data_IF_287890939333
#
_entry.id   IF_287890939333
#
_cell.length_a   1.000
_cell.length_b   1.000
_cell.length_c   1.000
_cell.angle_alpha   90.00
_cell.angle_beta   90.00
_cell.angle_gamma   90.00
#
_symmetry.space_group_name_H-M   'P 1'
#
loop_
_entity.id
_entity.type
_entity.pdbx_description
1 polymer ?
#
# COMPACT_ATOMS: atom_id res chain seq x y z
N UNK A 1 -3.57 26.13 -15.22
CA UNK A 1 -5.07 25.22 -14.90
C UNK A 1 -4.79 24.70 -13.29
N UNK A 2 -3.37 24.50 -12.44
CA UNK A 2 -3.14 24.34 -11.32
C UNK A 2 -3.37 25.07 -10.46
N UNK A 3 -3.21 26.62 -10.97
CA UNK A 3 -3.23 28.01 -9.69
C UNK A 3 -4.44 28.16 -9.48
N UNK A 4 -5.81 27.70 -10.21
CA UNK A 4 -6.97 27.96 -10.40
C UNK A 4 -7.73 27.45 -8.88
N UNK A 5 -7.40 25.62 -9.09
CA UNK A 5 -7.86 25.18 -8.47
C UNK A 5 -7.75 25.09 -6.98
N UNK A 6 -6.08 25.81 -6.28
CA UNK A 6 -6.02 26.08 -5.29
C UNK A 6 -6.58 27.13 -4.57
N UNK A 7 -7.19 28.24 -5.34
CA UNK A 7 -7.28 29.51 -5.07
C UNK A 7 -9.13 29.29 -4.52
N UNK A 8 -9.59 28.69 -5.75
CA UNK A 8 -11.27 28.14 -5.44
C UNK A 8 -11.43 27.42 -4.17
N UNK A 9 -10.34 26.08 -3.93
CA UNK A 9 -10.76 25.34 -2.47
C UNK A 9 -10.59 26.16 -1.48
N UNK A 10 -9.70 27.42 -1.03
CA UNK A 10 -9.46 27.99 -0.30
C UNK A 10 -10.53 28.84 0.14
N UNK A 11 -11.34 29.76 -1.10
CA UNK A 11 -11.96 30.81 -0.99
C UNK A 11 -13.73 29.68 -0.45
N UNK A 12 -14.00 28.43 -1.34
CA UNK A 12 -14.92 27.69 -0.53
C UNK A 12 -15.06 27.47 1.09
N UNK A 13 -13.95 27.65 1.41
CA UNK A 13 -13.76 27.39 2.80
C UNK A 13 -14.22 28.83 3.79
N UNK A 14 -13.60 29.62 3.41
CA UNK A 14 -13.52 31.47 4.13
C UNK A 14 -15.01 31.25 3.98
N UNK A 15 -15.99 31.49 2.91
CA UNK A 15 -17.46 32.27 3.31
C UNK A 15 -17.98 31.36 3.64
N UNK A 16 -18.07 30.17 4.78
CA UNK A 16 -18.96 29.51 5.51
C UNK A 16 -19.20 30.25 7.05
N UNK A 17 -18.52 30.97 7.22
CA UNK A 17 -18.26 31.26 8.50
C UNK A 17 -18.46 33.34 8.93
N UNK A 18 -19.22 33.81 8.39
CA UNK A 18 -19.55 35.39 9.01
C UNK A 18 -20.78 35.39 9.43
N UNK A 19 -20.81 35.22 11.06
CA UNK A 19 -21.83 35.55 11.68
C UNK A 19 -21.50 36.48 13.12
N UNK A 20 -21.16 37.82 13.38
CA UNK A 20 -21.05 38.75 14.38
C UNK A 20 -21.43 38.50 15.79
N UNK A 21 -20.68 39.10 16.41
CA UNK A 21 -19.77 39.70 17.32
C UNK A 21 -19.61 39.49 18.83
N UNK A 22 -18.20 40.34 19.01
CA UNK A 22 -17.99 40.45 20.39
C UNK A 22 -16.50 39.81 20.91
N UNK A 23 -15.48 40.63 20.70
CA UNK A 23 -14.50 40.66 21.64
C UNK A 23 -13.05 40.31 20.56
N UNK A 24 -11.94 41.29 21.06
CA UNK A 24 -10.56 40.69 20.14
C UNK A 24 -10.04 39.05 20.69
N UNK A 25 -10.28 38.85 21.97
CA UNK A 25 -9.87 37.59 22.28
C UNK A 25 -10.80 36.70 21.23
N UNK A 26 -12.32 36.70 21.18
CA UNK A 26 -12.72 35.91 20.19
C UNK A 26 -12.48 35.70 18.74
N UNK A 27 -11.99 36.83 18.22
CA UNK A 27 -11.28 36.71 16.92
C UNK A 27 -10.12 36.30 16.88
N UNK A 28 -9.01 36.44 17.98
CA UNK A 28 -7.84 35.99 18.24
C UNK A 28 -8.11 34.11 18.03
N UNK A 29 -8.87 33.54 19.20
CA UNK A 29 -9.30 32.10 19.04
C UNK A 29 -9.98 31.82 17.43
N UNK A 30 -10.79 32.49 17.08
CA UNK A 30 -10.97 32.43 15.46
C UNK A 30 -10.19 32.21 14.46
N UNK A 31 -9.21 33.15 14.56
CA UNK A 31 -7.81 33.19 13.69
C UNK A 31 -7.32 32.01 13.91
N UNK A 32 -6.93 31.68 15.45
CA UNK A 32 -5.65 30.49 15.44
C UNK A 32 -6.56 29.16 14.84
N UNK A 33 -8.11 28.86 15.29
CA UNK A 33 -8.48 28.43 14.47
C UNK A 33 -9.05 27.69 13.04
N UNK A 34 -9.10 28.95 12.40
CA UNK A 34 -8.66 29.50 11.10
C UNK A 34 -7.44 28.77 10.19
N UNK A 35 -6.38 29.13 11.50
CA UNK A 35 -4.92 29.00 10.65
C UNK A 35 -4.94 27.22 11.31
N UNK A 36 -5.46 26.47 12.06
CA UNK A 36 -5.26 25.46 12.23
C UNK A 36 -6.11 24.74 11.52
N UNK A 37 -7.22 25.40 10.51
CA UNK A 37 -7.75 24.58 9.56
C UNK A 37 -6.94 24.50 8.04
N UNK A 38 -6.58 25.88 8.08
CA UNK A 38 -5.43 26.34 7.11
C UNK A 38 -4.05 25.14 6.67
N UNK A 39 -3.45 24.75 8.28
CA UNK A 39 -2.66 23.87 8.40
C UNK A 39 -3.06 22.90 8.16
N UNK A 40 -4.42 22.03 8.35
CA UNK A 40 -4.78 20.70 8.24
C UNK A 40 -4.78 20.24 6.56
N UNK A 41 -5.29 21.35 6.33
CA UNK A 41 -5.62 21.46 4.46
C UNK A 41 -4.37 21.32 3.74
N UNK A 42 -2.91 22.18 4.19
CA UNK A 42 -1.52 21.93 3.67
C UNK A 42 -1.24 20.23 4.16
N UNK A 43 -1.48 20.12 5.30
CA UNK A 43 -0.72 18.73 5.72
C UNK A 43 -1.86 17.51 4.55
N UNK A 44 -3.09 17.60 4.43
CA UNK A 44 -3.64 16.82 3.41
C UNK A 44 -2.80 16.79 2.01
N UNK A 45 -3.20 18.30 1.22
CA UNK A 45 -1.96 18.06 0.00
C UNK A 45 -0.50 17.54 0.04
N UNK A 46 0.02 18.11 1.44
CA UNK A 46 1.49 16.89 1.52
C UNK A 46 1.43 15.41 1.72
N UNK A 47 -0.04 15.04 2.24
CA UNK A 47 -0.53 13.90 1.94
C UNK A 47 0.16 13.21 0.32
N UNK A 48 -1.01 13.86 0.13
CA UNK A 48 -1.31 13.41 -1.44
C UNK A 48 -0.14 13.80 -2.28
N UNK A 49 0.33 14.72 -2.13
CA UNK A 49 2.23 14.31 -2.83
C UNK A 49 3.12 13.52 -2.93
N UNK A 50 2.98 13.39 -1.40
CA UNK A 50 3.65 11.86 -0.92
C UNK A 50 3.60 10.68 -1.47
N UNK A 51 2.14 10.64 -1.29
CA UNK A 51 1.72 8.97 -2.00
C UNK A 51 1.57 9.01 -3.66
N UNK A 52 1.83 10.36 -4.42
CA UNK A 52 2.14 10.72 -5.71
C UNK A 52 3.66 9.83 -5.93
N UNK A 53 4.24 10.25 -5.34
CA UNK A 53 6.01 10.40 -5.54
C UNK A 53 5.91 8.56 -5.08
N UNK A 54 5.64 7.71 -3.95
CA UNK A 54 5.68 6.66 -3.51
C UNK A 54 4.78 5.98 -5.06
N UNK A 55 4.00 5.83 -5.72
CA UNK A 55 3.21 5.66 -7.04
C UNK A 55 4.37 5.76 -8.19
N UNK A 56 4.76 6.96 -8.46
CA UNK A 56 6.19 7.12 -9.44
C UNK A 56 6.98 5.96 -9.25
N UNK A 57 7.52 5.82 -8.26
CA UNK A 57 8.46 4.66 -7.76
C UNK A 57 8.46 3.27 -7.63
N UNK A 58 6.79 3.07 -7.69
CA UNK A 58 6.52 1.85 -8.37
C UNK A 58 6.61 1.37 -9.68
N UNK A 59 5.69 2.56 -10.70
CA UNK A 59 5.39 2.35 -11.82
C UNK A 59 6.99 2.36 -12.53
N UNK A 60 8.39 3.04 -12.09
CA UNK A 60 9.64 3.30 -12.61
C UNK A 60 10.30 1.37 -12.36
N UNK A 61 9.61 0.59 -11.81
CA UNK A 61 10.57 -0.55 -11.68
C UNK A 61 10.57 -1.25 -12.95
N UNK A 62 11.73 -1.65 -13.53
CA UNK A 62 12.49 -2.51 -14.41
C UNK A 62 12.84 -3.95 -14.22
N UNK A 63 13.70 -4.39 -15.22
CA UNK A 63 14.63 -5.55 -14.93
C UNK A 63 15.73 -5.39 -14.04
N UNK A 64 16.00 -4.10 -14.32
CA UNK A 64 17.48 -3.71 -13.52
C UNK A 64 17.08 -3.71 -12.07
N UNK A 65 16.01 -3.01 -11.95
CA UNK A 65 15.48 -2.95 -10.29
C UNK A 65 15.74 -4.04 -9.42
N UNK A 66 16.25 -3.43 -8.16
CA UNK A 66 16.26 -4.16 -7.35
C UNK A 66 15.69 -4.29 -5.75
N UNK A 67 15.72 -5.79 -5.24
CA UNK A 67 14.70 -5.66 -3.94
C UNK A 67 15.03 -4.44 -2.68
N UNK A 68 16.12 -4.14 -2.89
CA UNK A 68 16.49 -3.02 -2.50
C UNK A 68 15.60 -1.97 -2.44
N UNK A 69 15.07 -1.72 -3.67
CA UNK A 69 14.04 -0.57 -4.09
C UNK A 69 12.62 -0.94 -3.73
N UNK A 70 12.36 -1.98 -3.57
CA UNK A 70 11.16 -2.48 -2.55
C UNK A 70 11.20 -2.53 -1.41
N UNK A 71 12.17 -2.71 -0.36
CA UNK A 71 12.96 -2.75 0.93
C UNK A 71 12.67 -1.08 1.17
N UNK A 72 12.68 -0.10 -0.17
CA UNK A 72 12.53 1.76 0.65
C UNK A 72 11.38 1.98 0.20
N UNK A 73 10.90 1.38 -0.66
CA UNK A 73 9.25 1.52 -0.98
C UNK A 73 8.41 1.50 -0.03
N UNK A 74 8.68 0.34 0.87
CA UNK A 74 7.67 0.01 2.34
C UNK A 74 8.04 0.82 3.53
N UNK A 75 9.62 1.40 3.33
CA UNK A 75 10.26 2.31 4.11
C UNK A 75 9.76 3.61 4.04
N UNK A 76 9.46 3.98 2.92
CA UNK A 76 8.54 5.12 2.67
C UNK A 76 7.44 5.46 3.06
N UNK A 77 6.80 4.65 2.68
CA UNK A 77 5.18 4.11 3.23
C UNK A 77 5.22 4.12 4.80
N UNK A 78 6.18 3.58 5.19
CA UNK A 78 6.23 3.68 6.41
C UNK A 78 6.16 5.35 7.30
N UNK A 79 7.44 5.75 6.17
CA UNK A 79 7.45 7.16 6.82
C UNK A 79 6.86 8.42 6.84
N UNK A 80 6.16 7.77 5.48
CA UNK A 80 5.04 9.11 5.03
C UNK A 80 4.05 8.87 6.17
N UNK A 81 2.95 7.58 6.44
CA UNK A 81 2.29 7.50 7.14
C UNK A 81 2.47 8.18 8.16
N UNK A 82 3.86 7.44 9.40
CA UNK A 82 4.05 8.19 10.37
C UNK A 82 4.18 9.71 10.54
N UNK A 83 4.65 10.24 9.69
CA UNK A 83 4.52 11.88 9.48
C UNK A 83 3.24 11.90 9.89
N UNK A 84 2.31 11.44 8.54
CA UNK A 84 0.84 11.99 8.69
C UNK A 84 -0.16 11.62 10.11
N UNK A 85 0.17 10.45 10.78
CA UNK A 85 -0.03 10.45 12.27
C UNK A 85 0.74 11.70 13.69
N UNK A 86 1.47 11.89 13.08
CA UNK A 86 2.39 12.81 14.09
C UNK A 86 1.79 14.44 13.97
N UNK A 87 1.48 14.63 12.49
CA UNK A 87 0.75 15.96 12.36
C UNK A 87 -0.69 15.81 12.73
N UNK A 88 -1.37 14.51 12.70
CA UNK A 88 -2.74 14.32 13.12
C UNK A 88 -2.80 14.78 15.39
N UNK A 89 -1.96 13.99 15.51
CA UNK A 89 -1.18 13.92 17.11
C UNK A 89 -1.00 15.44 17.77
N UNK A 90 -0.40 16.25 16.87
CA UNK A 90 -0.46 17.27 16.80
C UNK A 90 -1.46 18.44 16.66
N UNK A 91 -2.24 17.84 15.63
CA UNK A 91 -3.58 19.10 15.29
C UNK A 91 -4.50 18.96 17.15
N UNK A 92 -4.41 18.01 17.31
CA UNK A 92 -5.31 17.27 18.30
C UNK A 92 -4.65 18.38 19.73
N UNK A 93 -3.41 18.10 20.23
CA UNK A 93 -2.70 19.12 21.26
C UNK A 93 -2.87 19.93 20.75
N UNK A 94 -2.94 20.67 19.83
CA UNK A 94 -2.89 22.36 19.20
C UNK A 94 -4.32 23.16 19.91
N UNK A 95 -5.89 22.40 18.98
CA UNK A 95 -6.81 22.13 19.11
C UNK A 95 -7.36 22.15 20.81
N UNK A 96 -6.60 21.15 21.59
CA UNK A 96 -7.11 21.41 23.41
C UNK A 96 -6.67 22.51 23.73
N UNK A 97 -5.20 22.98 23.54
CA UNK A 97 -4.29 24.31 24.38
C UNK A 97 -5.38 25.23 24.12
N UNK A 98 -5.85 25.59 22.72
CA UNK A 98 -6.27 26.44 22.58
C UNK A 98 -8.11 26.79 22.59
N UNK A 99 -8.22 25.70 23.36
CA UNK A 99 -9.67 25.27 24.48
C UNK A 99 -10.58 25.48 22.99
N UNK A 100 -10.80 24.70 21.64
CA UNK A 100 -11.42 24.56 20.58
C UNK A 100 -12.45 23.42 20.99
N UNK A 101 -13.70 23.76 20.91
CA UNK A 101 -15.42 23.43 21.46
C UNK A 101 -15.11 21.98 20.83
N UNK A 102 -14.67 21.96 19.27
CA UNK A 102 -14.29 20.30 18.91
C UNK A 102 -13.24 19.41 19.06
N UNK A 103 -12.39 19.96 20.17
CA UNK A 103 -11.19 18.93 20.26
C UNK A 103 -11.42 17.77 20.95
N UNK A 104 -12.62 17.55 21.43
CA UNK A 104 -12.76 16.12 21.86
C UNK A 104 -13.50 14.95 20.71
N UNK A 105 -14.26 15.86 19.85
CA UNK A 105 -14.82 14.98 19.09
C UNK A 105 -13.44 14.81 17.91
N UNK A 106 -12.47 15.75 17.52
CA UNK A 106 -11.26 15.88 16.80
C UNK A 106 -10.57 14.68 17.36
N UNK A 107 -10.09 14.74 18.53
CA UNK A 107 -9.20 13.40 19.07
C UNK A 107 -10.16 12.51 18.77
N UNK A 108 -11.00 11.90 18.96
CA UNK A 108 -11.91 10.57 19.39
C UNK A 108 -11.66 9.91 17.21
N UNK A 109 -11.51 10.74 16.89
CA UNK A 109 -11.73 10.37 15.24
C UNK A 109 -9.72 9.94 14.93
N UNK A 110 -9.14 10.91 15.63
CA UNK A 110 -7.90 11.08 15.17
C UNK A 110 -7.59 9.78 15.95
N UNK A 111 -7.90 9.30 16.93
CA UNK A 111 -7.58 8.26 18.21
C UNK A 111 -7.79 7.01 17.72
N UNK A 112 -8.98 7.10 16.69
CA UNK A 112 -9.81 5.90 15.65
C UNK A 112 -8.86 5.16 14.55
N UNK A 113 -8.79 6.71 13.84
CA UNK A 113 -7.74 6.60 12.47
C UNK A 113 -6.16 5.81 12.44
N UNK A 114 -6.04 6.42 13.73
CA UNK A 114 -4.26 5.87 14.18
C UNK A 114 -4.63 4.39 14.63
N UNK A 115 -5.44 3.87 15.61
CA UNK A 115 -5.33 2.98 16.06
C UNK A 115 -5.94 1.78 15.07
N UNK A 116 -6.52 1.96 14.30
CA UNK A 116 -7.41 0.97 13.50
C UNK A 116 -6.34 0.61 12.03
N UNK A 117 -5.39 2.07 11.70
CA UNK A 117 -5.51 1.83 10.35
C UNK A 117 -3.93 2.33 10.54
N UNK A 118 -3.64 3.62 11.24
CA UNK A 118 -2.22 4.32 10.60
C UNK A 118 -1.12 3.20 11.51
N UNK A 119 -1.36 3.02 12.69
CA UNK A 119 -0.46 2.52 13.57
C UNK A 119 0.31 0.58 12.90
N UNK A 120 -1.25 -0.29 12.30
CA UNK A 120 -1.09 -1.03 11.55
C UNK A 120 -0.24 -1.22 10.04
N UNK A 121 -0.46 0.25 9.38
CA UNK A 121 0.05 0.20 7.89
C UNK A 121 1.47 0.50 8.55
N UNK A 122 2.00 1.20 9.54
CA UNK A 122 3.48 1.68 9.91
C UNK A 122 3.84 -0.10 10.24
N UNK A 123 3.56 -0.54 11.09
CA UNK A 123 3.88 -1.52 11.38
C UNK A 123 3.84 -2.88 10.51
N UNK A 124 3.28 -2.78 9.70
CA UNK A 124 3.19 -3.98 8.25
C UNK A 124 4.13 -3.31 7.39
N UNK A 125 4.65 -2.38 7.39
CA UNK A 125 5.28 -1.46 6.31
C UNK A 125 6.84 -1.84 7.04
N UNK A 126 7.13 -1.21 8.19
CA UNK A 126 8.53 -1.83 8.65
C UNK A 126 8.60 -2.98 8.88
N UNK A 127 7.77 -4.24 9.57
CA UNK A 127 8.44 -5.80 9.03
C UNK A 127 8.70 -5.99 7.41
N UNK A 128 8.07 -5.35 6.68
CA UNK A 128 8.38 -5.83 5.38
C UNK A 128 9.29 -5.13 4.54
N UNK A 129 9.70 -4.17 5.39
CA UNK A 129 10.76 -2.84 4.49
C UNK A 129 12.25 -3.99 5.33
N UNK A 130 11.80 -4.26 6.43
CA UNK A 130 13.15 -5.22 7.39
C UNK A 130 13.53 -6.42 6.73
N UNK A 131 12.03 -7.14 6.14
CA UNK A 131 12.25 -8.58 5.55
C UNK A 131 12.81 -8.45 4.62
N UNK A 132 13.10 -7.53 3.73
CA UNK A 132 13.51 -7.37 2.67
C UNK A 132 14.98 -6.64 2.47
N UNK A 133 14.97 -5.36 3.20
CA UNK A 133 16.06 -4.64 3.30
C UNK A 133 16.30 -3.65 2.23
N UNK A 134 17.14 -2.41 2.76
CA UNK A 134 17.28 -1.39 1.72
C UNK A 134 18.35 -1.27 1.55
N UNK A 135 19.33 -1.76 1.60
CA UNK A 135 20.14 -2.25 0.42
C UNK A 135 20.57 -3.37 0.41
N UNK A 136 21.55 -3.56 -0.84
CA UNK A 136 21.94 -4.99 -1.62
C UNK A 136 21.30 -4.49 -3.42
N UNK A 137 22.04 -5.72 -3.76
CA UNK A 137 22.15 -5.79 -5.38
C UNK A 137 21.37 -6.39 -6.23
N UNK A 138 20.51 -7.50 -5.20
CA UNK A 138 19.64 -8.64 -5.49
C UNK A 138 18.56 -8.08 -6.82
N UNK A 139 18.48 -8.17 -7.68
CA UNK A 139 17.63 -7.83 -8.78
C UNK A 139 16.21 -8.97 -7.91
N UNK A 140 15.19 -8.06 -8.38
CA UNK A 140 13.58 -8.09 -8.08
C UNK A 140 13.49 -9.88 -9.04
N UNK A 141 13.69 -9.88 -9.95
CA UNK A 141 13.87 -10.95 -11.22
C UNK A 141 14.52 -11.89 -10.94
N UNK A 142 15.39 -12.06 -9.76
CA UNK A 142 16.51 -12.60 -9.86
C UNK A 142 16.45 -14.44 -10.17
N UNK A 143 17.60 -14.56 -10.75
CA UNK A 143 17.06 -16.31 -11.75
C UNK A 143 18.56 -16.75 -11.75
N UNK A 144 18.33 -17.28 -11.40
CA UNK A 144 19.96 -18.62 -11.00
C UNK A 144 20.31 -18.94 -12.43
N UNK A 145 21.88 -19.30 -12.40
CA UNK A 145 22.56 -19.42 -13.52
C UNK A 145 22.23 -20.83 -13.71
N UNK A 146 22.47 -21.44 -15.08
CA UNK A 146 22.39 -22.82 -15.66
C UNK A 146 22.99 -23.62 -14.29
N UNK A 147 21.78 -24.82 -14.24
CA UNK A 147 21.99 -25.85 -13.31
C UNK A 147 22.32 -25.40 -12.09
N UNK A 148 21.30 -24.70 -11.86
CA UNK A 148 21.41 -24.45 -10.29
C UNK A 148 19.73 -23.72 -10.15
N UNK A 149 19.25 -24.28 -8.83
CA UNK A 149 18.23 -24.13 -8.14
C UNK A 149 17.81 -23.09 -7.61
N UNK A 150 16.49 -22.18 -7.43
CA UNK A 150 15.75 -21.04 -6.66
C UNK A 150 16.49 -21.51 -5.64
N UNK A 151 16.14 -20.12 -4.68
CA UNK A 151 16.03 -20.34 -3.22
C UNK A 151 14.61 -19.24 -3.09
N UNK A 152 14.94 -19.81 -1.61
CA UNK A 152 13.68 -19.38 -1.09
C UNK A 152 13.52 -18.11 -0.83
N UNK A 153 14.47 -17.51 0.42
CA UNK A 153 14.39 -16.17 1.01
C UNK A 153 13.73 -16.14 1.74
N UNK A 154 13.44 -14.91 2.58
CA UNK A 154 12.40 -15.00 3.51
C UNK A 154 10.86 -13.98 3.65
N UNK A 155 10.59 -15.15 2.86
CA UNK A 155 9.13 -14.93 2.59
C UNK A 155 8.02 -15.12 3.42
N UNK A 156 8.71 -15.46 5.04
CA UNK A 156 7.41 -15.52 6.27
C UNK A 156 7.74 -14.24 6.27
N UNK A 157 8.67 -13.66 7.09
CA UNK A 157 8.59 -12.27 7.56
C UNK A 157 7.79 -11.13 6.53
N UNK A 158 8.26 -11.28 5.49
CA UNK A 158 7.52 -10.67 4.55
C UNK A 158 6.43 -10.45 3.85
N UNK A 159 5.30 -12.12 4.55
CA UNK A 159 4.54 -12.43 4.25
C UNK A 159 3.24 -11.67 5.48
N UNK A 160 3.61 -11.47 6.66
CA UNK A 160 3.57 -11.33 7.72
C UNK A 160 3.60 -9.55 7.47
N UNK A 161 4.44 -9.28 7.17
CA UNK A 161 4.34 -7.37 6.88
C UNK A 161 3.26 -7.20 6.27
N UNK A 162 2.90 -7.87 5.02
CA UNK A 162 2.30 -7.37 3.95
C UNK A 162 1.30 -7.69 3.94
N UNK A 163 0.94 -8.80 4.94
CA UNK A 163 -0.70 -9.04 5.56
C UNK A 163 -1.12 -8.51 6.41
N UNK A 164 -0.68 -7.57 7.73
CA UNK A 164 -0.92 -6.70 8.35
C UNK A 164 -1.34 -5.25 7.47
N UNK A 165 -0.61 -4.78 6.35
CA UNK A 165 -1.48 -3.87 5.61
C UNK A 165 -2.57 -4.26 4.76
N UNK A 166 -2.21 -4.88 4.30
CA UNK A 166 -3.66 -5.46 3.05
C UNK A 166 -4.85 -5.49 3.63
N UNK A 167 -4.70 -6.36 5.38
CA UNK A 167 -5.54 -6.90 5.84
C UNK A 167 -6.91 -5.46 6.32
N UNK A 168 -6.00 -4.06 6.49
CA UNK A 168 -6.71 -3.46 7.02
C UNK A 168 -7.31 -2.42 5.83
N UNK A 169 -6.14 -2.14 4.30
CA UNK A 169 -6.35 -1.68 3.02
C UNK A 169 -7.28 -2.13 2.39
N UNK A 170 -7.17 -3.56 1.75
CA UNK A 170 -7.69 -3.72 0.44
C UNK A 170 -8.79 -5.19 0.85
N UNK A 171 -9.32 -4.68 0.69
CA UNK A 171 -11.22 -5.85 0.33
C UNK A 171 -11.51 -6.59 -0.86
N UNK A 172 -11.08 -5.69 -1.73
CA UNK A 172 -11.54 -6.55 -3.32
C UNK A 172 -10.46 -7.24 -3.58
N UNK A 173 -10.62 -7.87 -4.32
CA UNK A 173 -9.85 -9.52 -5.56
C UNK A 173 -10.03 -10.49 -5.03
N UNK A 174 -9.75 -11.32 -5.53
CA UNK A 174 -9.72 -12.86 -5.72
C UNK A 174 -8.61 -13.72 -5.33
N UNK A 175 -8.31 -14.19 -3.73
CA UNK A 175 -7.46 -15.15 -3.90
C UNK A 175 -7.16 -16.65 -5.26
N UNK A 176 -8.27 -16.75 -5.65
CA UNK A 176 -8.45 -17.75 -6.45
C UNK A 176 -8.92 -17.41 -8.41
N UNK A 177 -8.36 -15.84 -8.08
CA UNK A 177 -8.59 -15.46 -9.60
C UNK A 177 -7.56 -16.12 -11.01
N UNK A 178 -8.21 -16.45 -11.64
CA UNK A 178 -7.48 -17.01 -13.14
C UNK A 178 -7.96 -18.13 -13.40
N UNK A 179 -7.69 -18.67 -14.02
CA UNK A 179 -7.87 -20.41 -14.34
C UNK A 179 -6.56 -21.19 -13.91
N UNK A 180 -6.34 -22.62 -14.36
CA UNK A 180 -5.41 -23.42 -13.81
C UNK A 180 -4.66 -23.84 -14.94
N UNK A 181 -4.68 -23.04 -16.66
CA UNK A 181 -4.61 -24.04 -17.95
C UNK A 181 -2.92 -23.16 -18.29
N UNK A 182 -2.26 -24.26 -18.79
CA UNK A 182 -0.92 -24.18 -19.33
C UNK A 182 -0.71 -22.81 -20.09
N UNK A 183 -0.09 -22.31 -20.74
CA UNK A 183 -0.09 -21.14 -21.63
C UNK A 183 0.16 -21.64 -22.74
N UNK A 184 0.96 -23.15 -22.93
CA UNK A 184 1.38 -23.46 -24.29
C UNK A 184 -0.10 -24.58 -25.06
N UNK A 185 -0.77 -24.82 -24.19
CA UNK A 185 -1.88 -26.04 -24.94
C UNK A 185 -3.42 -25.83 -24.14
N UNK A 186 -3.39 -25.00 -23.46
CA UNK A 186 -4.39 -25.03 -22.37
C UNK A 186 -5.55 -26.12 -21.62
N UNK A 187 -3.93 -27.07 -21.30
CA UNK A 187 -4.05 -28.53 -20.65
C UNK A 187 -4.25 -27.99 -18.96
N UNK A 188 -4.35 -28.60 -18.30
CA UNK A 188 -4.37 -28.19 -16.72
C UNK A 188 -2.44 -27.86 -16.63
N UNK A 189 -2.51 -27.28 -15.45
CA UNK A 189 -1.11 -27.24 -14.95
C UNK A 189 -0.57 -28.43 -14.45
N UNK A 190 0.33 -29.22 -14.42
CA UNK A 190 1.03 -30.35 -13.73
C UNK A 190 2.32 -29.60 -13.07
N UNK A 191 2.77 -30.55 -12.40
CA UNK A 191 4.52 -30.20 -11.88
C UNK A 191 5.01 -29.44 -12.62
N UNK A 192 5.27 -29.26 -14.25
CA UNK A 192 5.89 -29.07 -15.36
C UNK A 192 5.66 -27.83 -15.88
N UNK A 193 4.87 -26.85 -15.37
CA UNK A 193 4.52 -25.83 -15.11
C UNK A 193 5.17 -24.82 -14.78
N UNK A 194 4.61 -23.56 -14.38
CA UNK A 194 4.95 -22.07 -13.82
C UNK A 194 5.90 -22.75 -11.77
N UNK A 195 5.39 -23.93 -11.81
CA UNK A 195 5.84 -24.14 -10.25
C UNK A 195 7.78 -24.85 -10.42
N UNK A 196 7.79 -24.97 -12.37
CA UNK A 196 9.69 -25.62 -12.09
C UNK A 196 10.21 -24.42 -11.80
N UNK A 197 9.67 -22.95 -11.82
CA UNK A 197 10.62 -21.67 -11.21
C UNK A 197 10.69 -21.62 -9.95
N UNK A 198 10.38 -22.18 -9.15
CA UNK A 198 10.38 -22.53 -7.76
C UNK A 198 11.04 -23.78 -7.10
N UNK A 199 11.90 -24.50 -7.75
CA UNK A 199 12.55 -25.54 -7.71
C UNK A 199 14.20 -25.39 -7.19
N UNK A 200 14.56 -26.61 -6.32
CA UNK A 200 15.50 -26.42 -5.46
C UNK A 200 16.99 -26.86 -6.63
N UNK A 201 16.58 -27.40 -7.45
CA UNK A 201 17.80 -28.25 -8.45
C UNK A 201 18.17 -27.47 -10.04
N UNK A 202 17.17 -27.36 -10.65
CA UNK A 202 16.86 -26.09 -11.81
C UNK A 202 15.22 -26.15 -12.62
N UNK A 203 15.24 -25.28 -13.22
CA UNK A 203 13.80 -25.20 -14.07
C UNK A 203 13.22 -26.58 -15.13
N UNK A 204 14.64 -27.22 -15.64
CA UNK A 204 14.29 -28.54 -16.12
C UNK A 204 14.77 -27.99 -17.54
N UNK A 205 14.57 -28.97 -18.58
CA UNK A 205 15.28 -28.88 -19.82
C UNK A 205 15.31 -27.38 -20.62
N UNK A 206 16.09 -27.30 -21.48
CA UNK A 206 15.48 -25.48 -22.27
C UNK A 206 14.24 -25.69 -22.14
N UNK A 207 13.40 -26.72 -23.24
CA UNK A 207 11.88 -26.46 -23.21
C UNK A 207 10.77 -26.33 -22.78
N UNK A 208 11.17 -27.36 -21.54
CA UNK A 208 10.16 -26.81 -20.18
C UNK A 208 10.31 -26.11 -19.32
N UNK A 209 11.90 -25.20 -19.41
CA UNK A 209 12.06 -23.94 -18.50
C UNK A 209 11.53 -23.04 -19.57
N UNK A 210 11.54 -22.96 -20.78
CA UNK A 210 10.59 -21.99 -21.62
C UNK A 210 9.52 -21.63 -21.64
N UNK A 211 8.41 -23.22 -21.25
CA UNK A 211 7.17 -23.14 -21.02
C UNK A 211 6.55 -23.15 -19.95
N UNK A 212 7.46 -22.73 -18.72
CA UNK A 212 7.03 -22.39 -17.83
C UNK A 212 7.21 -21.24 -17.43
N UNK A 213 7.98 -20.25 -17.76
CA UNK A 213 8.53 -19.43 -17.97
C UNK A 213 7.29 -18.36 -18.62
N UNK A 214 6.83 -18.76 -19.99
CA UNK A 214 5.72 -18.66 -20.76
C UNK A 214 4.62 -18.59 -20.02
N UNK A 215 4.27 -19.78 -19.01
CA UNK A 215 2.99 -20.02 -17.88
C UNK A 215 3.10 -19.42 -17.00
N UNK A 216 4.45 -18.70 -16.24
CA UNK A 216 4.16 -18.03 -14.88
C UNK A 216 3.89 -16.43 -15.46
N UNK A 217 4.19 -16.17 -16.83
CA UNK A 217 4.28 -15.08 -17.67
C UNK A 217 2.64 -14.71 -18.07
N UNK A 218 1.63 -15.60 -18.67
CA UNK A 218 0.32 -15.68 -18.81
C UNK A 218 -0.21 -15.84 -17.30
N UNK A 219 -0.15 -16.53 -16.28
CA UNK A 219 -0.61 -16.46 -14.86
C UNK A 219 -0.42 -15.40 -14.32
N UNK A 220 0.65 -14.34 -14.41
CA UNK A 220 0.68 -12.68 -14.00
C UNK A 220 0.04 -12.16 -14.59
N UNK A 221 -0.21 -12.43 -16.53
CA UNK A 221 -0.43 -11.30 -17.20
C UNK A 221 -2.14 -11.40 -17.14
N UNK A 222 -3.21 -12.17 -16.66
CA UNK A 222 -4.35 -12.92 -16.49
C UNK A 222 -5.40 -11.79 -14.69
N UNK A 223 -4.50 -11.77 -14.26
CA UNK A 223 -4.89 -11.03 -12.86
C UNK A 223 -4.44 -9.67 -12.50
N UNK A 224 -4.83 -9.22 -11.84
CA UNK A 224 -5.00 -7.81 -10.97
C UNK A 224 -3.96 -7.91 -9.74
N UNK A 225 -3.43 -6.69 -9.57
CA UNK A 225 -2.79 -6.73 -8.38
C UNK A 225 -3.55 -6.68 -6.67
N UNK A 226 -4.93 -6.84 -7.09
CA UNK A 226 -5.51 -7.24 -5.66
C UNK A 226 -5.94 -8.59 -6.00
N UNK A 227 -5.85 -9.07 -6.85
CA UNK A 227 -5.58 -10.73 -6.93
C UNK A 227 -4.81 -11.44 -6.30
N UNK A 228 -3.64 -10.67 -6.77
CA UNK A 228 -2.36 -11.47 -6.10
C UNK A 228 -2.19 -10.93 -4.93
N UNK A 229 -2.66 -9.96 -4.06
CA UNK A 229 -2.58 -9.39 -2.73
C UNK A 229 -3.72 -9.91 -1.85
N UNK A 230 -4.67 -10.71 -2.47
CA UNK A 230 -5.70 -11.76 -1.85
C UNK A 230 -4.75 -13.14 -1.57
N UNK A 231 -4.07 -13.47 -2.81
CA UNK A 231 -4.01 -14.48 -3.05
C UNK A 231 -2.29 -14.76 -2.18
N UNK A 232 -2.07 -13.90 -2.07
CA UNK A 232 -0.72 -13.30 -1.12
C UNK A 232 -0.91 -13.97 0.80
N UNK A 233 -2.35 -13.24 0.88
CA UNK A 233 -2.52 -12.91 2.35
C UNK A 233 -3.20 -14.21 2.27
N UNK A 234 -4.54 -15.12 1.68
CA UNK A 234 -5.35 -15.65 2.31
C UNK A 234 -5.14 -17.31 1.54
N UNK A 235 -3.82 -17.36 0.59
CA UNK A 235 -3.90 -18.33 0.11
C UNK A 235 -2.42 -19.43 0.37
N UNK A 236 -3.18 -20.50 1.41
CA UNK A 236 -1.70 -21.14 2.02
C UNK A 236 -0.87 -21.86 0.42
N UNK A 237 -1.69 -22.14 -0.16
CA UNK A 237 -1.39 -22.52 -1.81
C UNK A 237 -0.22 -21.87 -2.10
N UNK A 238 -0.28 -20.57 -2.37
CA UNK A 238 0.75 -18.99 -2.22
C UNK A 238 1.87 -19.54 -2.13
N UNK A 239 1.63 -19.36 -0.29
CA UNK A 239 3.13 -19.21 0.43
C UNK A 239 4.09 -20.34 0.55
N UNK A 240 2.89 -21.86 0.43
CA UNK A 240 3.59 -23.02 -0.13
C UNK A 240 4.47 -23.20 -1.18
N UNK A 241 4.25 -22.43 -2.30
CA UNK A 241 5.05 -22.48 -3.33
C UNK A 241 6.31 -21.47 -3.36
N UNK A 242 5.51 -20.29 -2.87
CA UNK A 242 6.90 -19.26 -2.87
C UNK A 242 7.84 -20.19 -1.42
N UNK A 243 7.11 -21.02 -0.89
CA UNK A 243 8.34 -21.64 0.08
C UNK A 243 8.88 -23.08 -0.69
N UNK A 244 8.48 -23.22 -1.38
CA UNK A 244 8.83 -24.53 -2.17
C UNK A 244 10.58 -24.68 -2.29
N UNK A 245 10.95 -26.01 -1.67
CA UNK A 245 12.22 -26.00 -1.97
C UNK A 245 12.61 -27.40 -2.01
N UNK A 246 12.20 -28.15 -3.28
CA UNK A 246 12.63 -29.38 -3.29
C UNK A 246 12.67 -29.69 -4.77
N UNK A 247 13.71 -30.44 -5.29
CA UNK A 247 14.15 -30.58 -6.60
C UNK A 247 12.18 -30.83 -7.36
N UNK A 248 12.25 -30.45 -8.79
CA UNK A 248 11.42 -30.42 -9.20
C UNK A 248 10.11 -29.31 -9.02
N UNK A 249 9.20 -29.09 -9.86
CA UNK A 249 8.26 -27.92 -9.64
C UNK A 249 7.15 -28.85 -9.48
N UNK A 250 7.05 -29.22 -8.07
CA UNK A 250 5.57 -29.85 -7.33
C UNK A 250 5.04 -28.19 -7.08
N UNK A 251 3.83 -27.82 -7.75
CA UNK A 251 2.91 -27.02 -7.26
C UNK A 251 2.36 -27.29 -6.51
N UNK A 252 1.82 -28.41 -6.32
CA UNK A 252 1.00 -29.30 -5.46
C UNK A 252 -0.39 -29.00 -5.71
N UNK A 253 -1.03 -27.49 -5.15
CA UNK A 253 -2.30 -27.04 -4.81
C UNK A 253 -2.38 -26.00 -5.97
N UNK A 254 -0.94 -25.63 -6.07
CA UNK A 254 -0.71 -23.95 -6.23
C UNK A 254 -1.23 -23.82 -8.10
N UNK A 255 -2.27 -24.02 -8.71
CA UNK A 255 -2.33 -24.20 -10.09
C UNK A 255 -2.62 -23.09 -10.96
N UNK A 256 -3.68 -22.33 -9.59
CA UNK A 256 -4.49 -20.53 -9.93
C UNK A 256 -3.46 -19.95 -10.65
N UNK A 257 -3.78 -18.88 -11.75
CA UNK A 257 -3.14 -17.81 -12.22
C UNK A 257 -2.53 -17.00 -10.69
N UNK A 258 -4.18 -16.87 -9.46
CA UNK A 258 -3.12 -16.08 -8.57
C UNK A 258 -2.45 -16.46 -7.63
N UNK A 259 -2.37 -17.81 -7.29
CA UNK A 259 -1.21 -18.36 -6.45
C UNK A 259 0.11 -18.43 -7.34
N UNK A 260 -0.05 -18.39 -8.37
CA UNK A 260 1.37 -18.42 -9.37
C UNK A 260 1.71 -16.92 -9.37
N UNK A 261 1.30 -16.26 -9.35
CA UNK A 261 1.61 -14.57 -9.32
C UNK A 261 1.96 -14.12 -8.27
N UNK A 262 1.12 -14.42 -7.20
CA UNK A 262 1.11 -14.09 -5.31
C UNK A 262 2.47 -14.85 -4.89
N UNK A 263 2.84 -15.99 -5.43
CA UNK A 263 4.06 -17.02 -4.94
C UNK A 263 5.30 -16.24 -5.62
N UNK A 264 5.31 -15.64 -7.24
CA UNK A 264 6.05 -14.87 -7.46
C UNK A 264 6.45 -13.48 -6.90
N UNK A 265 5.76 -12.30 -6.64
CA UNK A 265 5.77 -11.41 -6.20
C UNK A 265 6.59 -11.90 -5.15
N UNK A 266 5.80 -12.65 -3.95
CA UNK A 266 6.86 -12.97 -2.46
C UNK A 266 8.00 -13.70 -2.50
N UNK A 267 8.49 -13.80 -3.78
CA UNK A 267 9.54 -14.84 -4.30
C UNK A 267 10.79 -13.71 -4.62
N UNK A 268 9.98 -13.13 -5.60
CA UNK A 268 10.52 -11.93 -5.95
C UNK A 268 11.63 -10.79 -5.15
N UNK A 269 9.96 -10.44 -4.33
CA UNK A 269 10.47 -9.62 -3.04
C UNK A 269 11.18 -10.12 -2.01
N UNK A 270 11.48 -11.25 -1.39
CA UNK A 270 12.14 -11.87 -0.13
C UNK A 270 13.91 -12.01 -0.38
N UNK A 271 14.36 -10.87 0.50
CA UNK A 271 15.85 -11.51 0.58
C UNK A 271 16.38 -12.67 0.27
N UNK A 272 17.24 -12.60 -0.79
CA UNK A 272 17.85 -14.03 -1.10
C UNK A 272 16.76 -14.90 -1.87
N UNK A 273 15.72 -14.53 -2.02
CA UNK A 273 14.59 -15.09 -3.01
C UNK A 273 15.46 -15.48 -4.82
N UNK A 274 15.54 -16.32 -5.41
CA UNK A 274 15.79 -16.65 -6.28
C UNK A 274 14.59 -17.66 -7.12
N UNK A 275 14.31 -17.80 -8.34
CA UNK A 275 13.79 -18.77 -9.59
C UNK A 275 15.00 -19.62 -9.71
N UNK A 276 14.36 -20.42 -9.65
CA UNK A 276 15.65 -21.99 -10.58
C UNK A 276 15.97 -21.16 -12.11
N UNK A 277 17.11 -21.54 -12.36
CA UNK A 277 17.88 -21.65 -13.79
C UNK A 277 17.18 -22.57 -14.66
N UNK A 278 17.47 -22.53 -16.10
CA UNK A 278 17.56 -23.87 -16.79
C UNK A 278 18.79 -24.79 -16.48
N UNK A 279 17.96 -26.34 -16.87
CA UNK A 279 19.30 -27.31 -17.24
C UNK A 279 20.10 -27.44 -17.96
N UNK A 280 19.71 -26.75 -18.96
CA UNK A 280 20.20 -26.51 -20.47
C UNK A 280 20.60 -25.01 -21.08
N UNK A 281 20.95 -24.68 -22.14
CA UNK A 281 21.04 -23.20 -22.53
C UNK A 281 19.35 -22.98 -23.03
N UNK A 282 19.16 -21.84 -22.46
CA UNK A 282 17.70 -21.35 -23.48
C UNK A 282 17.83 -20.01 -22.77
N UNK A 283 18.29 -19.21 -23.88
CA UNK A 283 18.73 -17.24 -23.31
C UNK A 283 17.55 -17.02 -23.32
N UNK A 284 16.17 -17.10 -24.07
CA UNK A 284 14.78 -16.62 -23.52
C UNK A 284 14.42 -16.40 -22.09
N UNK A 285 14.38 -17.77 -21.80
CA UNK A 285 13.92 -18.04 -20.21
C UNK A 285 13.92 -16.99 -19.33
N UNK A 286 15.00 -16.42 -18.94
CA UNK A 286 15.31 -15.30 -17.65
C UNK A 286 15.27 -14.31 -17.89
N UNK A 287 15.27 -13.48 -19.25
CA UNK A 287 14.34 -12.23 -19.46
C UNK A 287 12.64 -12.50 -19.04
N UNK A 288 12.75 -13.66 -19.60
CA UNK A 288 10.53 -14.20 -19.73
C UNK A 288 10.18 -14.34 -17.96
N UNK A 289 11.15 -15.10 -17.19
CA UNK A 289 10.83 -15.00 -15.77
C UNK A 289 11.16 -13.80 -15.25
N UNK A 290 12.11 -12.89 -15.16
CA UNK A 290 12.40 -11.46 -14.54
C UNK A 290 10.96 -10.61 -14.86
N UNK A 291 10.79 -10.31 -16.45
CA UNK A 291 9.76 -9.72 -16.48
C UNK A 291 8.38 -10.21 -15.59
N UNK A 292 8.23 -11.32 -15.65
CA UNK A 292 7.19 -11.59 -15.09
C UNK A 292 7.28 -11.76 -13.30
N UNK A 293 8.02 -11.29 -12.73
CA UNK A 293 8.40 -11.04 -11.68
C UNK A 293 8.03 -9.46 -11.39
N UNK A 294 8.94 -9.04 -11.91
CA UNK A 294 8.58 -7.48 -11.93
C UNK A 294 7.26 -6.95 -12.14
N UNK A 295 6.95 -7.40 -13.13
CA UNK A 295 5.22 -7.15 -13.31
C UNK A 295 3.80 -7.85 -12.24
N UNK A 296 4.78 -8.94 -11.41
CA UNK A 296 3.55 -9.34 -10.27
C UNK A 296 3.86 -8.36 -9.21
N UNK A 297 5.47 -7.85 -8.94
CA UNK A 297 5.64 -7.44 -7.79
C UNK A 297 4.80 -5.60 -8.31
N UNK A 298 5.59 -5.23 -9.81
CA UNK A 298 4.74 -4.18 -9.58
C UNK A 298 3.26 -3.82 -9.71
N UNK A 299 2.24 -4.74 -10.25
CA UNK A 299 1.07 -4.46 -9.95
C UNK A 299 0.25 -4.66 -8.06
N UNK A 300 0.84 -5.36 -7.40
CA UNK A 300 0.90 -5.89 -6.27
C UNK A 300 1.44 -4.45 -5.73
N UNK A 301 2.27 -3.85 -5.66
CA UNK A 301 2.85 -2.71 -4.75
C UNK A 301 1.96 -1.32 -5.55
N UNK A 302 1.80 -1.41 -6.23
CA UNK A 302 0.93 -0.28 -7.10
C UNK A 302 -0.98 0.06 -6.84
N UNK A 303 -1.05 -1.55 -6.45
CA UNK A 303 -2.54 -1.68 -5.70
C UNK A 303 -2.63 -1.65 -4.36
N UNK A 304 -1.33 -1.77 -3.68
CA UNK A 304 -1.42 -1.41 -2.04
C UNK A 304 -1.00 0.22 -2.36
N UNK A 305 -0.41 0.75 -2.86
CA UNK A 305 0.10 2.19 -2.71
C UNK A 305 -1.50 2.52 -2.74
N UNK A 306 -2.52 2.46 -3.62
CA UNK A 306 -3.65 3.04 -4.01
C UNK A 306 -4.52 2.45 -3.13
N UNK A 307 -4.56 1.38 -1.82
CA UNK A 307 -5.31 1.31 -1.36
C UNK A 307 -5.26 1.71 -0.11
N UNK A 308 -3.56 2.00 0.35
CA UNK A 308 -3.23 2.78 1.41
C UNK A 308 -3.71 4.05 1.19
N UNK A 309 -3.05 5.17 0.10
CA UNK A 309 -4.00 6.29 -0.13
C UNK A 309 -5.30 6.13 0.51
N UNK A 310 -6.29 5.53 -0.11
CA UNK A 310 -7.88 5.76 -0.34
C UNK A 310 -7.64 5.65 1.46
N UNK A 311 -7.71 4.26 1.95
CA UNK A 311 -8.21 3.99 3.15
C UNK A 311 -7.64 5.51 4.02
N UNK A 312 -6.34 6.04 3.97
CA UNK A 312 -5.49 7.18 4.64
C UNK A 312 -6.50 8.37 4.19
N UNK A 313 -7.23 8.49 3.20
CA UNK A 313 -7.91 9.79 2.75
C UNK A 313 -9.31 9.89 3.09
N UNK A 314 -9.97 8.48 3.41
CA UNK A 314 -11.37 8.13 3.44
C UNK A 314 -11.44 8.37 5.32
N UNK A 315 -10.11 7.95 6.20
CA UNK A 315 -9.99 8.64 7.48
C UNK A 315 -9.95 10.00 8.00
N UNK A 316 -8.66 10.51 6.82
CA UNK A 316 -8.96 11.87 7.30
C UNK A 316 -9.92 12.36 6.64
N UNK A 317 -10.58 12.42 5.99
CA UNK A 317 -12.16 13.02 5.46
C UNK A 317 -12.67 13.07 6.77
N UNK A 318 -13.05 11.64 7.71
CA UNK A 318 -13.93 11.70 9.33
C UNK A 318 -13.00 12.76 9.67
N UNK A 319 -11.43 12.98 10.39
CA UNK A 319 -11.30 13.94 11.54
C UNK A 319 -11.59 15.01 10.53
N UNK A 320 -11.75 15.25 9.34
CA UNK A 320 -12.31 16.66 8.92
C UNK A 320 -13.36 17.19 9.35
N UNK A 321 -13.90 15.93 9.26
CA UNK A 321 -15.39 16.47 9.32
C UNK A 321 -16.33 16.49 10.83
N UNK A 322 -15.19 15.73 11.80
CA UNK A 322 -15.34 16.13 13.08
C UNK A 322 -14.93 17.69 13.55
N UNK A 323 -13.93 18.12 12.78
CA UNK A 323 -13.91 19.55 12.98
C UNK A 323 -14.50 20.48 12.41
N UNK A 324 -15.77 20.39 11.39
CA UNK A 324 -17.04 21.15 11.44
C UNK A 324 -17.54 21.15 12.57
N UNK A 325 -17.78 22.67 12.99
CA UNK A 325 -18.31 23.63 14.39
C UNK A 325 -19.91 23.13 13.46
N UNK A 326 -20.10 22.52 14.21
CA UNK A 326 -21.81 22.34 14.12
C UNK A 326 -22.04 23.95 14.93
N UNK A 327 -22.80 24.94 13.61
CA UNK A 327 -23.14 26.20 13.51
C UNK A 327 -24.68 26.30 14.55
N UNK A 328 -25.40 25.22 15.28
CA UNK A 328 -26.81 25.03 15.85
C UNK A 328 -26.21 25.03 17.19
N UNK A 329 -25.15 24.48 17.65
CA UNK A 329 -25.52 23.93 19.28
C UNK A 329 -24.44 25.71 20.04
N UNK A 330 -24.79 26.72 19.54
CA UNK A 330 -24.30 28.30 19.81
C UNK A 330 -25.58 28.81 20.53
N UNK A 331 -26.17 28.91 21.71
CA UNK A 331 -27.08 29.36 22.34
C UNK A 331 -26.87 30.52 22.16
N UNK A 332 -27.37 31.71 21.53
CA UNK A 332 -27.05 33.14 21.94
C UNK A 332 -28.64 33.48 23.02
N UNK A 333 -27.26 33.56 24.25
CA UNK A 333 -27.73 34.30 25.12
C UNK A 333 -28.20 35.83 24.47
N UNK A 334 -29.21 36.25 24.50
CA UNK A 334 -29.60 37.45 24.27
C UNK A 334 -30.09 37.87 25.55
N UNK A 335 -28.92 38.79 26.33
CA UNK A 335 -29.29 39.71 27.12
C UNK A 335 -29.60 40.93 26.35
N UNK A 336 -31.04 40.85 27.19
CA UNK A 336 -32.06 41.80 26.53
C UNK A 336 -31.64 42.63 28.26
N UNK A 337 -31.37 43.82 28.13
CA UNK A 337 -31.07 44.22 29.03
C UNK A 337 -31.79 45.99 28.32
N UNK A 338 -33.62 45.82 29.20
CA UNK A 338 -34.65 46.60 28.85
C UNK A 338 -34.03 47.70 29.88
N UNK A 339 -33.62 48.75 30.04
CA UNK A 339 -33.25 50.07 30.76
C UNK A 339 -34.68 50.70 30.40
N UNK A 340 -35.95 50.42 31.36
CA UNK A 340 -36.44 52.05 31.20
C UNK A 340 -36.25 52.55 31.58
N UNK A 341 -36.40 53.87 30.83
CA UNK A 341 -36.73 55.35 31.68
C UNK A 341 -37.75 55.86 31.82
N UNK A 342 -37.81 55.81 32.89
CA UNK A 342 -38.89 56.85 33.30
C UNK A 342 -38.67 58.55 33.48
N UNK A 343 -39.93 58.89 32.24
CA UNK A 343 -40.26 60.18 32.74
C UNK A 343 -40.07 60.86 31.18
#
# INVERSE_FOLDING_TARGET
MRGVIKRSLLIMMILGIMGCNNGVAELEKKNEFLQSLVSLGNDFIGVFTSFGDIVGSVLGFNLESKKSDVGKYFKKVQDTVQGTKDKLEKIVVDMKREGNPNAAGVESAVKKLVSETLDKIIEGAKIASEAIGTDGNDLIGNVAAQNNGGTVGDVESLLKGIKVIVAVVLKEGNAAAGDAKKATDLSDRDNNAAGMLFANNNAGAADVAKKSAADAAKAVGAITGADILQAIIKSDDTFTLAKHNEANGNSGNGKKDAVIAGGMALRAMSKGGKFAGPSAEAAEYAPVVKGAAVSAVTKALDTLTVAVRKTIDMGLKTVKDAMKVDTNDTPVSSDSNTSESKK
#
